data_IF_866878327603
#
_entry.id   IF_866878327603
#
_cell.length_a   1.000
_cell.length_b   1.000
_cell.length_c   1.000
_cell.angle_alpha   90.00
_cell.angle_beta   90.00
_cell.angle_gamma   90.00
#
_symmetry.space_group_name_H-M   'P 1'
#
loop_
_entity.id
_entity.type
_entity.pdbx_description
1 polymer ?
#
# COMPACT_ATOMS: atom_id res chain seq x y z
N UNK A 1 -60.97 -16.62 -49.73
CA UNK A 1 -59.45 -17.05 -49.68
C UNK A 1 -58.72 -15.72 -49.41
N UNK A 2 -59.11 -15.70 -47.55
CA UNK A 2 -58.36 -14.62 -47.06
C UNK A 2 -57.14 -14.82 -46.39
N UNK A 3 -55.94 -14.20 -47.12
CA UNK A 3 -54.16 -14.57 -46.62
C UNK A 3 -54.26 -14.01 -45.95
N UNK A 4 -53.78 -14.26 -44.41
CA UNK A 4 -53.67 -13.46 -43.63
C UNK A 4 -51.67 -13.37 -43.23
N UNK A 5 -51.45 -12.86 -43.90
CA UNK A 5 -50.12 -11.91 -43.42
C UNK A 5 -50.09 -12.19 -42.48
N UNK A 6 -49.31 -12.55 -40.95
CA UNK A 6 -48.90 -12.46 -40.04
C UNK A 6 -46.75 -11.74 -40.09
N UNK A 7 -47.17 -10.49 -39.65
CA UNK A 7 -46.07 -9.61 -39.76
C UNK A 7 -45.12 -9.80 -38.41
N UNK A 8 -44.21 -10.37 -38.47
CA UNK A 8 -43.06 -10.89 -36.91
C UNK A 8 -42.51 -9.75 -37.05
N UNK A 9 -42.50 -8.94 -36.31
CA UNK A 9 -42.07 -7.64 -35.74
C UNK A 9 -40.85 -8.13 -35.05
N UNK A 10 -39.26 -7.88 -35.57
CA UNK A 10 -37.85 -8.80 -34.89
C UNK A 10 -37.64 -7.00 -34.46
N UNK A 11 -38.00 -7.39 -32.89
CA UNK A 11 -37.16 -6.67 -31.71
C UNK A 11 -35.88 -6.79 -31.63
N UNK A 12 -35.09 -5.82 -32.76
CA UNK A 12 -33.33 -6.34 -32.59
C UNK A 12 -33.33 -5.79 -31.14
N UNK A 13 -32.83 -6.43 -30.09
CA UNK A 13 -32.71 -5.92 -28.78
C UNK A 13 -31.57 -5.51 -28.48
N UNK A 14 -30.66 -4.41 -29.14
CA UNK A 14 -29.58 -3.60 -28.90
C UNK A 14 -29.18 -3.98 -26.99
N UNK A 15 -28.61 -4.72 -26.89
CA UNK A 15 -27.90 -4.68 -25.26
C UNK A 15 -27.05 -3.96 -25.74
N UNK A 16 -26.97 -2.51 -25.85
CA UNK A 16 -26.06 -1.29 -24.97
C UNK A 16 -25.39 -1.91 -23.59
N UNK A 17 -24.55 -2.68 -23.76
CA UNK A 17 -23.24 -3.00 -22.79
C UNK A 17 -23.16 -1.76 -22.55
N UNK A 18 -23.57 -0.84 -21.82
CA UNK A 18 -22.57 0.07 -20.92
C UNK A 18 -21.50 -0.07 -20.75
N UNK A 19 -20.40 0.16 -20.94
CA UNK A 19 -18.94 -0.08 -19.78
C UNK A 19 -19.59 0.57 -18.65
N UNK A 20 -19.39 0.42 -17.80
CA UNK A 20 -19.55 0.93 -16.13
C UNK A 20 -18.61 1.47 -16.50
N UNK A 21 -18.54 2.57 -16.21
CA UNK A 21 -18.08 4.29 -16.39
C UNK A 21 -16.73 3.21 -14.80
N UNK A 22 -15.64 4.05 -14.82
CA UNK A 22 -14.61 3.81 -13.78
C UNK A 22 -14.97 4.27 -12.79
N UNK A 23 -15.38 3.39 -11.23
CA UNK A 23 -15.44 4.23 -10.24
C UNK A 23 -14.95 5.12 -9.52
N UNK A 24 -13.74 5.20 -9.77
CA UNK A 24 -13.02 6.20 -9.43
C UNK A 24 -12.64 7.79 -9.72
N UNK A 25 -13.17 7.81 -11.19
CA UNK A 25 -13.20 9.18 -12.00
C UNK A 25 -13.69 9.98 -11.10
N UNK A 26 -14.74 9.55 -9.91
CA UNK A 26 -15.36 10.63 -8.86
C UNK A 26 -14.13 11.29 -8.30
N UNK A 27 -12.86 11.07 -8.12
CA UNK A 27 -11.75 11.47 -7.15
C UNK A 27 -11.06 12.21 -8.79
N UNK A 28 -10.58 11.72 -9.93
CA UNK A 28 -9.94 12.14 -11.19
C UNK A 28 -10.05 11.55 -12.06
N UNK A 29 -10.38 12.44 -13.22
CA UNK A 29 -10.48 12.02 -14.69
C UNK A 29 -9.09 10.41 -15.02
N UNK A 30 -7.89 11.20 -14.32
CA UNK A 30 -6.56 10.48 -14.33
C UNK A 30 -6.23 9.59 -13.50
N UNK A 31 -7.66 9.39 -12.71
CA UNK A 31 -7.12 7.85 -11.41
C UNK A 31 -6.05 6.65 -12.01
N UNK A 32 -5.44 6.08 -11.36
CA UNK A 32 -4.36 5.26 -11.78
C UNK A 32 -4.98 4.24 -12.04
N UNK A 33 -6.46 3.96 -10.98
CA UNK A 33 -7.08 2.39 -11.38
C UNK A 33 -7.81 2.32 -12.87
N UNK A 34 -8.24 3.60 -13.81
CA UNK A 34 -8.91 4.22 -14.50
C UNK A 34 -7.98 3.81 -15.75
N UNK A 35 -6.25 4.05 -16.04
CA UNK A 35 -6.26 3.49 -16.71
C UNK A 35 -6.04 1.75 -17.10
N UNK A 36 -5.68 2.16 -18.31
CA UNK A 36 -5.45 0.95 -18.97
C UNK A 36 -3.66 0.63 -19.21
N UNK A 37 -3.21 -0.55 -19.25
CA UNK A 37 -1.66 -0.69 -19.62
C UNK A 37 -0.86 -0.24 -20.84
N UNK A 38 -0.28 0.75 -20.36
CA UNK A 38 0.86 1.66 -21.16
C UNK A 38 1.29 0.79 -22.15
N UNK A 39 0.84 0.60 -23.26
CA UNK A 39 1.05 -0.11 -24.24
C UNK A 39 2.61 0.56 -25.31
N UNK A 40 3.37 1.66 -24.47
CA UNK A 40 4.50 1.66 -25.11
C UNK A 40 5.63 1.14 -24.41
N UNK A 41 5.05 0.67 -23.45
CA UNK A 41 6.12 -0.19 -22.70
C UNK A 41 6.21 -1.75 -22.42
N UNK A 42 7.11 -2.50 -23.34
CA UNK A 42 6.71 -4.15 -23.54
C UNK A 42 6.61 -4.84 -22.24
N UNK A 43 5.39 -4.81 -21.59
CA UNK A 43 5.17 -5.49 -20.35
C UNK A 43 5.93 -6.93 -20.33
N UNK A 44 6.45 -7.34 -19.91
CA UNK A 44 6.67 -8.81 -19.51
C UNK A 44 6.43 -9.56 -18.66
N UNK A 45 5.78 -8.96 -17.14
CA UNK A 45 5.27 -9.45 -16.11
C UNK A 45 4.82 -8.31 -15.00
N UNK A 46 3.48 -8.43 -14.71
CA UNK A 46 2.33 -7.04 -14.01
C UNK A 46 1.33 -7.86 -13.32
N UNK A 47 2.26 -8.85 -11.85
CA UNK A 47 1.63 -9.03 -10.93
C UNK A 47 2.40 -9.01 -9.55
N UNK A 48 1.64 -9.91 -8.74
CA UNK A 48 2.32 -9.90 -6.92
C UNK A 48 1.74 -11.37 -7.01
N UNK A 49 2.31 -12.29 -6.48
CA UNK A 49 1.88 -13.34 -5.84
C UNK A 49 1.04 -13.40 -4.69
N UNK A 50 0.41 -14.47 -4.43
CA UNK A 50 0.09 -14.37 -2.90
C UNK A 50 1.30 -14.82 -1.99
N UNK A 51 2.69 -15.38 -2.53
CA UNK A 51 3.47 -16.06 -1.78
C UNK A 51 4.42 -14.16 -1.58
N UNK A 52 4.08 -13.61 -2.39
CA UNK A 52 4.95 -11.88 -2.31
C UNK A 52 4.19 -11.38 -1.25
N UNK A 53 2.88 -11.14 -1.36
CA UNK A 53 2.19 -10.35 -0.29
C UNK A 53 1.76 -11.07 0.96
N UNK A 54 2.71 -12.25 1.10
CA UNK A 54 2.93 -13.02 2.89
C UNK A 54 3.94 -12.39 2.46
N UNK A 55 5.41 -12.27 2.21
CA UNK A 55 6.93 -12.01 2.16
C UNK A 55 6.79 -10.50 2.58
N UNK A 56 5.41 -9.59 1.70
CA UNK A 56 5.01 -7.83 1.88
C UNK A 56 5.00 -8.13 3.64
N UNK A 57 3.52 -8.28 3.56
CA UNK A 57 3.16 -8.44 4.84
C UNK A 57 4.26 -8.66 6.82
N UNK A 58 4.98 -10.13 6.16
CA UNK A 58 6.00 -10.71 7.17
C UNK A 58 7.05 -9.74 7.31
N UNK A 59 8.20 -9.27 6.37
CA UNK A 59 8.73 -7.95 6.08
C UNK A 59 8.36 -6.59 7.06
N UNK A 60 7.18 -5.90 6.63
CA UNK A 60 6.53 -5.04 6.98
C UNK A 60 6.44 -5.14 8.74
N UNK A 61 5.69 -6.08 9.01
CA UNK A 61 5.46 -6.35 10.61
C UNK A 61 6.41 -6.48 11.19
N UNK A 62 7.50 -7.54 10.96
CA UNK A 62 8.79 -7.80 11.70
C UNK A 62 9.45 -6.32 12.00
N UNK A 63 9.47 -5.30 11.04
CA UNK A 63 10.27 -4.17 11.21
C UNK A 63 9.46 -3.04 12.00
N UNK A 64 8.34 -3.10 11.61
CA UNK A 64 7.37 -2.15 12.70
C UNK A 64 7.31 -3.05 14.46
N UNK A 65 7.53 -4.20 14.29
CA UNK A 65 7.52 -4.40 15.76
C UNK A 65 9.17 -4.17 16.39
N UNK A 66 10.28 -4.71 15.47
CA UNK A 66 11.52 -4.07 15.80
C UNK A 66 11.39 -2.86 16.22
N UNK A 67 10.49 -1.86 15.69
CA UNK A 67 10.62 -0.51 16.17
C UNK A 67 9.73 -0.24 17.51
N UNK A 68 8.03 -0.76 17.50
CA UNK A 68 7.43 -0.79 18.54
C UNK A 68 8.14 -0.83 19.57
N UNK A 69 9.13 -2.70 19.62
CA UNK A 69 10.21 -2.79 20.91
C UNK A 69 10.82 -2.10 21.03
N UNK A 70 11.11 -1.16 19.98
CA UNK A 70 12.54 -0.29 20.78
C UNK A 70 14.16 -1.45 20.52
N UNK A 71 14.15 -2.27 19.59
CA UNK A 71 14.86 -3.12 19.07
C UNK A 71 15.76 -2.30 17.70
N UNK A 72 15.32 -1.16 17.43
CA UNK A 72 15.86 -0.91 16.28
C UNK A 72 17.26 0.31 17.36
N UNK A 73 18.74 -0.17 16.90
CA UNK A 73 19.91 0.64 17.61
C UNK A 73 20.09 1.61 16.45
N UNK A 74 19.99 1.88 15.08
CA UNK A 74 19.84 2.81 14.40
C UNK A 74 19.17 4.24 14.98
N UNK A 75 19.35 4.96 13.80
CA UNK A 75 19.03 6.65 14.12
C UNK A 75 19.16 6.70 15.98
N UNK A 76 20.13 6.19 16.47
CA UNK A 76 20.63 6.79 18.03
C UNK A 76 19.62 6.04 18.75
N UNK A 77 19.18 4.97 18.57
CA UNK A 77 17.91 3.76 18.73
C UNK A 77 16.81 4.28 18.75
N UNK A 78 16.03 4.03 18.25
CA UNK A 78 14.63 4.62 17.86
C UNK A 78 13.41 3.97 19.12
N UNK A 79 12.89 5.16 19.76
CA UNK A 79 12.52 5.22 20.90
C UNK A 79 10.65 4.26 20.42
N UNK A 80 10.31 3.26 21.54
CA UNK A 80 9.39 2.28 21.68
C UNK A 80 8.29 2.79 20.81
N UNK A 81 7.12 2.35 20.35
CA UNK A 81 6.44 2.74 20.33
C UNK A 81 4.59 2.16 20.52
N UNK A 82 4.27 2.80 21.15
CA UNK A 82 3.02 2.37 22.15
C UNK A 82 1.68 1.88 20.83
N UNK A 83 1.73 2.65 19.83
CA UNK A 83 0.06 2.81 19.04
C UNK A 83 1.03 1.76 17.68
N UNK A 84 1.71 1.46 17.52
CA UNK A 84 2.38 0.68 16.00
C UNK A 84 1.26 -0.38 15.81
N UNK A 85 0.62 0.07 14.80
CA UNK A 85 -0.82 -0.64 14.14
C UNK A 85 0.29 -2.47 13.19
N UNK A 86 -0.38 -3.29 13.41
CA UNK A 86 0.07 -4.62 12.73
C UNK A 86 -0.66 -4.12 11.15
N UNK A 87 0.36 -4.39 10.40
CA UNK A 87 0.14 -4.10 8.55
C UNK A 87 -0.99 -5.50 8.05
N UNK A 88 -1.88 -5.14 7.42
CA UNK A 88 -2.84 -6.05 6.37
C UNK A 88 -2.77 -5.85 5.35
N UNK A 89 -3.17 -7.17 4.28
CA UNK A 89 -3.14 -7.06 2.81
C UNK A 89 -4.18 -6.26 2.51
N UNK A 90 -4.48 -5.10 1.24
CA UNK A 90 -5.68 -4.37 1.00
C UNK A 90 -5.74 -4.69 -0.51
N UNK A 91 -6.48 -5.25 -1.51
CA UNK A 91 -6.60 -5.81 -2.33
C UNK A 91 -6.97 -3.95 -3.36
N UNK A 92 -8.17 -3.41 -2.83
CA UNK A 92 -7.93 -1.90 -3.97
C UNK A 92 -6.94 -1.10 -3.60
N UNK A 93 -6.20 -1.22 -2.59
CA UNK A 93 -5.14 -0.64 -2.69
C UNK A 93 -3.58 -1.38 -3.46
N UNK A 94 -4.20 -2.57 -3.78
CA UNK A 94 -2.91 -3.26 -4.20
C UNK A 94 -3.41 -3.36 -6.04
N UNK A 95 -4.65 -3.53 -6.25
CA UNK A 95 -5.40 -3.30 -7.65
C UNK A 95 -5.03 -1.92 -8.20
N UNK A 96 -4.79 -0.89 -7.26
CA UNK A 96 -4.03 0.54 -7.69
C UNK A 96 -2.93 0.72 -8.15
N UNK A 97 -2.24 0.11 -7.10
CA UNK A 97 -0.46 0.05 -7.64
C UNK A 97 -0.52 -0.66 -8.37
N UNK A 98 -0.80 -1.44 -8.82
CA UNK A 98 -0.35 -2.56 -10.20
C UNK A 98 -1.10 -1.51 -11.09
N UNK A 99 -2.05 -0.94 -11.34
CA UNK A 99 -2.23 -0.30 -12.50
C UNK A 99 -1.26 0.88 -12.60
N UNK A 100 -1.12 1.38 -11.52
CA UNK A 100 0.17 2.75 -11.85
C UNK A 100 1.53 1.82 -12.19
N UNK A 101 1.87 0.71 -11.76
CA UNK A 101 2.85 0.25 -12.11
C UNK A 101 3.09 -0.37 -13.65
N UNK A 102 1.79 -0.60 -14.04
CA UNK A 102 1.67 -1.06 -15.60
C UNK A 102 1.86 0.38 -16.32
N UNK A 103 1.96 1.45 -15.75
CA UNK A 103 2.09 2.97 -16.66
C UNK A 103 3.61 3.07 -16.81
N UNK A 104 4.16 1.59 -16.20
CA UNK A 104 5.89 2.27 -16.45
C UNK A 104 7.02 3.33 -16.50
N UNK A 105 6.01 4.24 -15.60
CA UNK A 105 6.84 5.64 -15.51
C UNK A 105 7.37 5.31 -13.74
N UNK A 106 8.50 5.65 -13.67
CA UNK A 106 9.52 5.88 -12.13
C UNK A 106 8.75 7.04 -11.87
N UNK A 107 7.89 7.53 -11.44
CA UNK A 107 7.17 8.49 -10.28
C UNK A 107 6.30 8.23 -9.88
N UNK A 108 6.28 8.78 -8.85
CA UNK A 108 4.41 8.82 -8.04
C UNK A 108 3.52 9.57 -8.87
N UNK A 109 2.30 8.56 -8.64
CA UNK A 109 1.06 9.08 -9.23
C UNK A 109 0.95 10.32 -8.70
N UNK A 110 -0.49 11.29 -8.99
CA UNK A 110 -0.61 12.07 -8.57
C UNK A 110 -1.75 11.93 -7.13
N UNK A 111 -1.93 12.48 -5.98
CA UNK A 111 -2.00 12.18 -4.67
C UNK A 111 -3.96 12.03 -4.88
N UNK A 112 -4.28 12.28 -6.21
CA UNK A 112 -5.96 11.71 -6.38
C UNK A 112 -6.25 10.97 -7.14
N UNK A 113 -4.91 10.61 -7.31
CA UNK A 113 -5.00 9.23 -9.18
C UNK A 113 -4.94 8.16 -7.71
N UNK A 114 -4.75 7.98 -6.68
CA UNK A 114 -4.75 6.70 -6.06
C UNK A 114 -5.44 7.11 -4.90
N UNK A 115 -6.54 7.69 -4.93
CA UNK A 115 -7.37 8.49 -4.04
C UNK A 115 -8.14 7.05 -3.91
N UNK A 116 -8.86 6.67 -2.28
CA UNK A 116 -9.91 5.67 -2.07
C UNK A 116 -11.23 6.96 -1.30
N UNK A 117 -11.99 5.87 -0.68
CA UNK A 117 -13.16 6.90 -0.25
C UNK A 117 -12.39 7.02 1.46
N UNK A 118 -11.81 5.75 1.98
CA UNK A 118 -11.39 5.47 3.41
C UNK A 118 -10.81 6.39 3.84
N UNK A 119 -9.46 6.75 3.17
CA UNK A 119 -8.41 7.70 3.90
C UNK A 119 -7.58 8.21 2.50
N UNK A 120 -6.49 8.94 2.86
CA UNK A 120 -5.63 9.54 2.43
C UNK A 120 -4.57 8.57 2.41
N UNK A 121 -4.03 8.14 0.33
CA UNK A 121 -2.91 6.93 0.25
C UNK A 121 -1.57 7.46 0.01
N UNK A 122 -0.67 6.68 0.36
CA UNK A 122 0.91 6.99 0.82
C UNK A 122 1.09 6.00 -0.16
N UNK A 123 2.66 6.12 -0.24
CA UNK A 123 3.20 5.34 -1.37
C UNK A 123 4.61 5.34 -1.75
N UNK A 124 5.10 4.09 -1.29
CA UNK A 124 6.75 3.69 -1.82
C UNK A 124 6.81 3.68 -3.45
N UNK A 125 8.01 3.56 -4.22
CA UNK A 125 8.27 3.13 -5.49
C UNK A 125 9.50 2.83 -5.33
N UNK A 126 9.65 1.52 -6.24
CA UNK A 126 11.54 1.00 -6.66
C UNK A 126 11.59 0.77 -8.10
N UNK A 127 12.41 1.07 -8.68
CA UNK A 127 12.97 0.73 -9.58
C UNK A 127 14.12 0.51 -10.09
N UNK A 128 14.72 -0.94 -10.77
CA UNK A 128 15.95 -1.61 -11.30
C UNK A 128 15.90 -1.37 -12.70
N UNK A 129 16.80 -0.99 -12.97
CA UNK A 129 17.11 -1.35 -14.86
C UNK A 129 18.32 -1.96 -14.96
N UNK A 130 18.29 -3.11 -15.97
CA UNK A 130 19.72 -3.79 -16.51
C UNK A 130 19.32 -3.60 -18.33
N UNK A 131 20.93 -3.60 -18.61
CA UNK A 131 21.16 -4.08 -20.03
C UNK A 131 20.92 -5.52 -20.67
N UNK A 132 21.47 -6.16 -19.13
CA UNK A 132 20.88 -7.67 -19.94
C UNK A 132 19.84 -8.62 -19.65
N UNK A 133 19.53 -9.81 -19.13
CA UNK A 133 18.29 -10.02 -18.52
C UNK A 133 17.57 -9.08 -17.81
N UNK A 134 16.16 -9.13 -17.20
CA UNK A 134 15.40 -8.53 -16.57
C UNK A 134 15.64 -8.81 -15.03
N UNK A 135 15.64 -8.06 -14.15
CA UNK A 135 16.41 -8.21 -12.87
C UNK A 135 15.03 -8.28 -12.14
N UNK A 136 14.79 -8.10 -10.92
CA UNK A 136 13.74 -8.32 -10.48
C UNK A 136 13.98 -8.50 -8.28
N UNK A 137 13.78 -7.76 -7.81
CA UNK A 137 14.15 -7.97 -6.38
C UNK A 137 13.32 -8.79 -5.84
N UNK A 138 13.19 -9.97 -4.91
CA UNK A 138 12.52 -10.29 -3.98
C UNK A 138 11.93 -9.19 -3.07
N UNK A 139 10.48 -9.10 -2.72
CA UNK A 139 9.96 -8.45 -2.24
C UNK A 139 10.40 -8.02 -0.69
N UNK A 140 11.24 -9.04 -0.20
CA UNK A 140 11.68 -8.90 1.22
C UNK A 140 13.09 -8.03 1.15
N UNK A 141 13.77 -8.29 -0.35
CA UNK A 141 15.41 -7.56 -0.10
C UNK A 141 14.60 -6.11 -0.44
N UNK A 142 13.40 -6.47 -1.29
CA UNK A 142 13.31 -4.68 -1.69
C UNK A 142 12.71 -4.18 -0.65
N UNK A 143 12.03 -4.72 0.77
CA UNK A 143 11.36 -3.79 1.54
C UNK A 143 12.65 -3.67 2.97
N UNK A 144 13.87 -4.87 2.58
CA UNK A 144 14.71 -4.55 3.22
C UNK A 144 15.38 -3.13 2.99
N UNK A 145 15.77 -2.61 1.85
CA UNK A 145 15.93 -1.44 1.33
C UNK A 145 15.25 -0.11 1.87
N UNK A 146 13.77 -0.02 1.63
CA UNK A 146 12.77 0.84 2.51
C UNK A 146 13.44 1.24 3.95
N UNK A 147 13.74 -0.05 4.46
CA UNK A 147 13.96 0.16 6.15
C UNK A 147 15.28 0.60 6.33
N UNK A 148 16.04 0.23 4.96
CA UNK A 148 17.89 0.45 5.44
C UNK A 148 17.57 2.11 5.78
N UNK A 149 16.99 2.88 5.19
CA UNK A 149 16.98 4.59 5.55
C UNK A 149 17.08 4.76 6.74
N UNK A 150 16.23 4.11 7.59
CA UNK A 150 16.50 4.45 9.03
C UNK A 150 18.29 4.79 9.32
N UNK A 151 18.89 4.58 8.45
CA UNK A 151 20.78 5.00 8.78
C UNK A 151 20.56 6.32 8.98
N UNK A 152 19.95 7.13 8.03
CA UNK A 152 19.42 8.18 7.58
C UNK A 152 18.49 9.39 8.51
N UNK A 153 17.63 8.92 9.28
CA UNK A 153 17.02 9.08 9.92
C UNK A 153 17.14 9.57 11.54
N UNK A 154 16.96 10.67 11.69
CA UNK A 154 16.90 11.31 13.20
C UNK A 154 15.34 11.04 14.23
N UNK A 155 15.60 10.62 14.71
CA UNK A 155 14.51 10.00 16.00
C UNK A 155 14.00 11.38 16.26
N UNK A 156 14.61 12.37 16.54
CA UNK A 156 13.93 13.76 16.97
C UNK A 156 13.03 13.99 15.89
N UNK A 157 12.69 13.51 14.59
CA UNK A 157 11.83 13.97 13.82
C UNK A 157 10.48 12.92 13.73
N UNK A 158 10.55 12.24 14.78
CA UNK A 158 9.18 11.22 14.92
C UNK A 158 8.22 12.54 15.37
N UNK A 159 8.05 13.22 16.08
CA UNK A 159 7.45 14.77 16.38
C UNK A 159 8.03 16.02 16.66
N UNK A 160 7.74 17.34 16.32
CA UNK A 160 6.96 17.24 14.98
C UNK A 160 7.65 16.37 13.73
N UNK A 161 7.02 15.76 13.07
CA UNK A 161 7.58 15.33 11.71
C UNK A 161 8.04 15.84 10.62
N UNK A 162 9.43 15.67 10.25
CA UNK A 162 10.06 16.33 9.12
C UNK A 162 10.11 15.39 8.47
N UNK A 163 9.72 15.82 6.82
CA UNK A 163 9.46 14.90 5.74
C UNK A 163 10.86 14.95 5.11
N UNK A 164 11.69 14.32 4.66
CA UNK A 164 12.61 14.34 3.41
C UNK A 164 12.77 13.34 2.47
N UNK A 165 13.30 13.50 1.52
CA UNK A 165 13.48 12.11 0.45
C UNK A 165 14.32 11.45 1.05
N UNK A 166 15.57 11.85 1.85
CA UNK A 166 16.45 10.38 2.63
C UNK A 166 16.14 9.29 3.47
N UNK A 167 15.02 9.74 3.60
CA UNK A 167 14.05 8.55 4.97
C UNK A 167 12.71 8.12 4.28
N UNK A 168 12.49 8.89 3.31
CA UNK A 168 10.45 8.83 2.96
C UNK A 168 10.55 7.17 3.13
N UNK A 169 10.63 6.52 2.41
CA UNK A 169 10.44 4.81 2.28
C UNK A 169 10.08 4.35 3.47
N UNK A 170 11.43 4.43 4.61
CA UNK A 170 11.63 3.76 5.94
C UNK A 170 10.59 4.44 6.49
N UNK A 171 9.97 6.00 6.59
CA UNK A 171 9.02 6.61 8.20
C UNK A 171 7.20 6.13 7.24
N UNK A 172 7.30 6.05 5.91
CA UNK A 172 6.42 5.43 5.66
C UNK A 172 5.72 3.97 6.12
N UNK A 173 6.85 3.11 5.96
CA UNK A 173 6.87 1.68 6.43
C UNK A 173 6.35 1.44 7.57
N UNK A 174 7.03 2.78 8.44
CA UNK A 174 7.29 2.60 9.88
C UNK A 174 6.20 3.59 10.98
N UNK A 175 5.24 4.25 9.37
CA UNK A 175 4.09 5.13 10.39
C UNK A 175 3.03 4.53 10.67
N UNK A 176 2.77 4.82 11.99
CA UNK A 176 2.22 3.98 13.03
C UNK A 176 0.84 3.66 13.01
N UNK A 177 -0.32 4.50 12.09
CA UNK A 177 -1.71 3.96 11.38
C UNK A 177 -1.87 3.96 10.14
N UNK A 178 -0.46 3.56 9.16
CA UNK A 178 -0.88 2.89 8.03
C UNK A 178 -0.70 1.49 8.58
N UNK A 179 -1.91 0.67 8.30
CA UNK A 179 -2.49 -0.40 8.68
C UNK A 179 -2.61 -1.44 7.64
N UNK A 180 -3.12 -0.63 6.68
CA UNK A 180 -3.29 -1.53 4.94
C UNK A 180 -1.84 -1.08 4.19
N UNK A 181 -2.04 -2.33 3.62
CA UNK A 181 -0.98 -1.96 2.30
C UNK A 181 -1.12 -3.00 1.06
N UNK A 182 -0.87 -2.47 -0.04
CA UNK A 182 -1.18 -3.26 -1.47
C UNK A 182 -0.10 -2.49 -2.25
N UNK A 183 0.05 -3.89 -3.14
CA UNK A 183 1.63 -3.15 -3.90
C UNK A 183 1.21 -3.74 -5.74
N UNK A 184 2.15 -3.04 -6.20
CA UNK A 184 1.74 -3.59 -7.59
C UNK A 184 3.24 -3.86 -8.36
N UNK A 185 3.52 -4.73 -9.25
CA UNK A 185 5.18 -5.30 -9.71
C UNK A 185 4.75 -4.84 -11.76
N UNK A 186 5.32 -4.20 -11.91
CA UNK A 186 5.61 -4.15 -13.79
C UNK A 186 6.89 -4.33 -14.41
N UNK A 187 7.14 -5.71 -14.90
CA UNK A 187 8.43 -5.89 -15.23
C UNK A 187 8.46 -5.31 -16.65
N UNK A 188 9.16 -4.80 -17.26
CA UNK A 188 9.00 -4.01 -19.12
C UNK A 188 10.44 -3.79 -19.30
N UNK A 189 10.35 -3.76 -20.83
CA UNK A 189 11.37 -3.44 -21.74
C UNK A 189 11.10 -1.74 -22.59
N UNK A 190 12.03 -1.37 -21.87
CA UNK A 190 11.58 0.24 -22.42
C UNK A 190 13.36 0.62 -22.97
N UNK A 191 13.37 1.34 -24.35
CA UNK A 191 14.44 1.89 -24.87
C UNK A 191 15.80 0.71 -25.03
N UNK A 192 15.57 -0.35 -25.12
CA UNK A 192 16.30 -1.53 -25.20
C UNK A 192 16.84 -1.80 -23.68
N UNK A 193 16.30 -1.37 -23.01
CA UNK A 193 16.52 -1.80 -21.46
C UNK A 193 15.55 -2.42 -20.87
N UNK A 194 15.68 -3.92 -19.84
CA UNK A 194 15.01 -3.95 -19.13
C UNK A 194 14.56 -3.54 -17.84
N UNK A 195 13.32 -2.71 -17.32
CA UNK A 195 13.01 -2.64 -16.02
C UNK A 195 12.03 -3.43 -15.20
N UNK A 196 12.23 -3.23 -13.68
CA UNK A 196 10.94 -3.52 -13.11
C UNK A 196 10.81 -2.10 -11.55
N UNK A 197 9.86 -1.95 -11.87
CA UNK A 197 9.06 -1.45 -11.10
C UNK A 197 8.30 -1.83 -10.10
N UNK A 198 8.42 -1.26 -8.60
CA UNK A 198 7.38 -1.34 -7.34
C UNK A 198 6.98 -0.57 -7.34
N UNK A 199 5.68 -0.59 -6.79
CA UNK A 199 4.59 0.47 -6.40
C UNK A 199 4.23 0.08 -4.98
N UNK A 200 4.08 0.49 -4.07
CA UNK A 200 3.45 0.39 -2.78
C UNK A 200 2.31 1.28 -2.13
N UNK A 201 1.10 1.28 -2.13
CA UNK A 201 0.24 2.07 -1.55
C UNK A 201 0.04 1.66 -0.28
N UNK A 202 0.24 2.73 0.97
CA UNK A 202 -0.01 2.61 2.34
C UNK A 202 -1.52 3.22 2.56
N UNK A 203 -2.29 2.86 3.62
CA UNK A 203 -3.60 2.85 3.80
C UNK A 203 -3.91 3.38 5.51
N UNK A 204 -4.56 4.15 6.12
CA UNK A 204 -3.95 5.50 5.82
C UNK A 204 -2.83 6.28 5.35
N UNK A 205 -1.95 6.72 4.68
CA UNK A 205 -0.45 7.69 4.32
C UNK A 205 -0.34 7.90 5.63
N UNK A 206 1.08 7.80 5.19
CA UNK A 206 2.20 8.64 6.12
C UNK A 206 3.09 9.83 5.95
N UNK A 207 3.78 10.29 6.71
CA UNK A 207 4.81 11.26 6.21
C UNK A 207 4.22 12.28 5.85
N UNK A 208 3.25 12.57 6.65
CA UNK A 208 2.33 13.82 7.40
C UNK A 208 3.35 15.55 8.15
N UNK A 209 3.89 16.08 6.92
CA UNK A 209 5.04 16.80 7.97
C UNK A 209 3.92 17.98 8.89
N UNK A 210 4.93 18.40 9.99
CA UNK A 210 4.57 18.47 11.05
C UNK A 210 3.68 17.59 11.86
N UNK A 211 3.00 16.64 11.35
CA UNK A 211 2.33 15.29 11.84
C UNK A 211 3.37 14.94 13.14
N UNK A 212 3.03 13.44 13.10
CA UNK A 212 3.46 12.41 14.42
C UNK A 212 3.41 10.82 13.86
N UNK A 213 5.15 10.61 13.48
CA UNK A 213 5.19 9.28 12.88
C UNK A 213 4.58 8.00 13.56
N UNK A 214 4.29 8.23 15.24
CA UNK A 214 3.97 7.21 16.27
C UNK A 214 4.05 7.55 17.37
N UNK A 215 3.37 7.41 18.36
CA UNK A 215 3.35 7.84 19.33
C UNK A 215 4.33 6.98 20.22
N UNK A 216 5.50 7.74 21.19
CA UNK A 216 6.33 6.95 22.06
C UNK A 216 5.85 6.53 23.63
N UNK A 217 6.30 5.35 23.50
CA UNK A 217 5.80 4.75 24.93
C UNK A 217 5.59 3.13 25.22
N UNK A 218 5.70 2.84 26.07
CA UNK A 218 5.33 1.81 26.20
C UNK A 218 4.47 0.69 24.66
N UNK A 219 4.96 -0.46 24.41
CA UNK A 219 4.19 -1.35 23.22
C UNK A 219 2.86 -1.89 23.82
N UNK A 220 2.03 -1.08 22.54
CA UNK A 220 0.77 -1.28 22.83
C UNK A 220 0.01 -0.63 24.27
N UNK A 221 0.39 0.44 24.98
CA UNK A 221 -0.08 0.87 25.83
C UNK A 221 -1.46 2.34 25.27
N UNK A 222 -0.93 2.37 23.87
CA UNK A 222 -1.90 3.53 23.35
C UNK A 222 -2.40 2.94 21.75
N UNK A 223 -3.15 1.73 21.76
CA UNK A 223 -3.56 0.69 20.75
C UNK A 223 -4.91 1.30 20.37
N UNK A 224 -5.38 2.05 19.62
CA UNK A 224 -6.70 1.85 18.65
C UNK A 224 -7.71 1.27 19.81
N UNK A 225 -9.17 1.78 19.88
CA UNK A 225 -10.35 0.76 20.55
C UNK A 225 -10.66 0.58 19.13
N UNK A 226 -11.03 -0.89 19.16
CA UNK A 226 -11.58 -1.79 18.34
C UNK A 226 -9.78 -2.92 17.97
N UNK A 227 -9.10 -2.53 18.28
CA UNK A 227 -7.88 -3.38 18.25
C UNK A 227 -7.52 -4.00 19.68
N UNK A 228 -6.54 -5.07 19.16
CA UNK A 228 -5.65 -5.76 20.49
C UNK A 228 -4.39 -6.03 20.19
N UNK A 229 -3.62 -6.30 21.28
CA UNK A 229 -2.32 -6.57 21.89
C UNK A 229 -1.99 -7.72 22.20
N UNK A 230 -0.68 -8.21 21.93
CA UNK A 230 0.04 -9.24 22.54
C UNK A 230 -1.37 -10.31 23.48
N UNK A 231 -0.97 -10.86 24.87
CA UNK A 231 -1.91 -11.76 25.13
C UNK A 231 -3.66 -11.43 25.08
N UNK A 232 -4.10 -9.85 24.89
CA UNK A 232 -5.24 -9.52 24.16
C UNK A 232 -5.77 -10.35 23.05
N UNK A 233 -4.84 -10.34 22.03
CA UNK A 233 -5.56 -10.57 21.46
C UNK A 233 -6.06 -12.34 21.21
N UNK A 234 -5.32 -13.39 21.70
CA UNK A 234 -6.20 -14.46 22.16
C UNK A 234 -7.36 -14.52 23.09
N UNK A 235 -7.41 -13.42 23.71
CA UNK A 235 -8.85 -13.54 24.88
C UNK A 235 -10.49 -13.32 23.59
N UNK A 236 -9.83 -12.43 22.35
CA UNK A 236 -10.48 -11.91 21.15
C UNK A 236 -10.60 -13.01 20.09
N UNK A 237 -10.51 -13.77 20.28
CA UNK A 237 -10.25 -15.01 19.15
C UNK A 237 -9.35 -14.83 18.13
N UNK A 238 -8.45 -13.50 18.38
CA UNK A 238 -7.70 -12.92 16.90
C UNK A 238 -5.81 -13.60 17.17
N UNK A 239 -5.18 -13.96 16.52
CA UNK A 239 -3.92 -14.50 16.46
C UNK A 239 -2.89 -13.83 15.69
N UNK A 240 -2.38 -13.31 16.74
CA UNK A 240 -0.93 -11.89 16.17
C UNK A 240 0.47 -12.48 16.64
N UNK A 241 1.27 -12.80 15.62
CA UNK A 241 2.32 -13.22 15.82
C UNK A 241 3.36 -12.34 16.00
N UNK A 242 3.04 -10.52 16.01
CA UNK A 242 3.48 -9.72 16.11
C UNK A 242 3.43 -8.65 17.42
N UNK A 243 4.16 -9.10 18.87
CA UNK A 243 4.68 -8.84 19.61
C UNK A 243 4.92 -7.22 19.61
N UNK A 244 4.01 -6.44 19.86
CA UNK A 244 3.81 -4.96 20.30
C UNK A 244 3.39 -4.03 19.38
N UNK A 245 2.57 -4.88 18.47
CA UNK A 245 1.73 -4.17 17.34
C UNK A 245 0.50 -4.62 17.63
N UNK A 246 -0.79 -3.45 17.25
CA UNK A 246 -2.29 -3.28 17.55
C UNK A 246 -2.31 -4.10 16.49
N UNK A 247 -3.43 -4.94 16.67
CA UNK A 247 -4.18 -5.65 15.61
C UNK A 247 -5.49 -5.77 15.74
N UNK A 248 -5.85 -5.54 14.56
CA UNK A 248 -7.60 -4.76 14.17
C UNK A 248 -8.08 -6.10 14.42
N UNK A 249 -9.16 -5.92 15.43
CA UNK A 249 -10.38 -7.21 15.48
C UNK A 249 -11.46 -7.22 14.72
N UNK A 250 -11.83 -6.70 13.78
CA UNK A 250 -12.61 -6.34 12.61
C UNK A 250 -12.29 -5.51 11.45
N UNK A 251 -11.54 -5.47 10.88
CA UNK A 251 -11.19 -4.77 9.71
C UNK A 251 -12.12 -4.40 8.46
N UNK A 252 -13.22 -4.66 8.67
CA UNK A 252 -14.22 -4.10 7.91
C UNK A 252 -14.97 -2.68 8.52
N UNK A 253 -15.13 -2.91 9.66
CA UNK A 253 -15.60 -2.10 10.43
C UNK A 253 -15.03 -1.21 11.34
N UNK A 254 -13.57 -1.00 11.10
CA UNK A 254 -12.96 -0.47 12.08
C UNK A 254 -12.07 1.19 10.81
N UNK A 255 -12.58 1.93 12.26
CA UNK A 255 -11.73 3.40 11.44
C UNK A 255 -10.66 3.65 12.63
N UNK A 256 -9.69 4.35 12.31
CA UNK A 256 -8.51 5.22 13.55
C UNK A 256 -9.13 6.59 13.23
N UNK A 257 -9.75 6.83 14.69
CA UNK A 257 -9.87 8.37 14.88
C UNK A 257 -9.36 9.20 14.50
N UNK A 258 -8.90 10.35 13.54
CA UNK A 258 -7.66 11.13 13.40
C UNK A 258 -7.91 12.55 14.32
N UNK A 259 -9.06 12.09 15.10
CA UNK A 259 -9.63 13.20 16.21
C UNK A 259 -7.67 13.14 17.23
N UNK A 260 -7.21 12.43 17.52
CA UNK A 260 -6.07 11.89 18.31
C UNK A 260 -4.53 11.66 18.01
N UNK A 261 -4.29 12.18 16.66
CA UNK A 261 -2.76 11.67 16.35
C UNK A 261 -1.73 13.36 16.07
#
# INVERSE_FOLDING_TARGET
>A
MKIHVKLALVILCFLLATSESCKYKKFSEDHSFCKDANKNCDLKKSEVTDADKKLILKKHNEYRMKIARGKESRAGGMPKASNMMEMVWDDELASIAQKWANQCKFKHDCPDCRKVERFFVGQNIYTISSTGEAKTKNWGSLTDTFYEEVKDFDKNNIKPFKSSTDYGHFTQLAWATSWKIGCGLAVYKESGQNKSLYVCNYGPGGNINGGRMYKEGKPCSNCPSGTCCCNRCKKSGVTSDYHGLCKVLDEKNFKIDDATE
#
